data_IF_483971003180
#
_entry.id   IF_483971003180
#
_cell.length_a   1.000
_cell.length_b   1.000
_cell.length_c   1.000
_cell.angle_alpha   90.00
_cell.angle_beta   90.00
_cell.angle_gamma   90.00
#
_symmetry.space_group_name_H-M   'P 1'
#
loop_
_entity.id
_entity.type
_entity.pdbx_description
1 polymer ?
#
# COMPACT_ATOMS: atom_id res chain seq x y z
N UNK A 1 -37.00 -18.99 -1.75
CA UNK A 1 -36.69 -19.36 -0.48
C UNK A 1 -35.34 -19.14 -0.36
N UNK A 2 -34.84 -18.77 0.38
CA UNK A 2 -33.23 -18.71 0.54
C UNK A 2 -33.52 -19.02 2.33
N UNK A 3 -32.30 -20.16 2.12
CA UNK A 3 -32.74 -21.20 3.66
C UNK A 3 -32.01 -20.65 4.96
N UNK A 4 -32.35 -20.26 6.43
CA UNK A 4 -31.47 -19.24 6.99
C UNK A 4 -30.25 -19.86 7.28
N UNK A 5 -30.18 -21.18 7.56
CA UNK A 5 -29.33 -22.17 8.13
C UNK A 5 -28.08 -22.40 6.75
N UNK A 6 -28.11 -22.06 5.80
CA UNK A 6 -27.04 -21.77 5.04
C UNK A 6 -26.06 -20.78 5.33
N UNK A 7 -26.65 -20.19 5.90
CA UNK A 7 -25.46 -18.97 6.05
C UNK A 7 -24.75 -19.57 7.72
N UNK A 8 -25.16 -20.11 8.41
CA UNK A 8 -24.27 -20.70 9.47
C UNK A 8 -23.47 -21.84 9.19
N UNK A 9 -23.75 -22.71 7.96
CA UNK A 9 -23.13 -23.74 7.84
C UNK A 9 -22.17 -23.50 6.58
N UNK A 10 -22.13 -22.24 6.01
CA UNK A 10 -21.16 -21.19 5.33
C UNK A 10 -20.20 -20.33 6.11
N UNK A 11 -20.84 -20.28 7.47
CA UNK A 11 -20.02 -19.45 8.25
C UNK A 11 -18.47 -20.12 8.91
N UNK A 12 -18.80 -21.60 9.26
CA UNK A 12 -18.45 -22.43 10.19
C UNK A 12 -17.17 -23.24 9.18
N UNK A 13 -17.71 -23.45 7.81
CA UNK A 13 -16.72 -23.53 6.39
C UNK A 13 -15.60 -22.70 6.71
N UNK A 14 -16.29 -21.05 6.46
CA UNK A 14 -15.53 -20.22 6.49
C UNK A 14 -14.16 -20.28 7.21
N UNK A 15 -14.98 -20.59 8.51
CA UNK A 15 -13.99 -20.17 9.58
C UNK A 15 -12.72 -21.41 9.69
N UNK A 16 -13.05 -22.57 9.17
CA UNK A 16 -12.45 -23.68 8.95
C UNK A 16 -11.05 -23.82 8.04
N UNK A 17 -11.44 -23.33 7.20
CA UNK A 17 -10.69 -23.06 5.99
C UNK A 17 -9.47 -21.82 6.36
N UNK A 18 -10.07 -20.58 7.05
CA UNK A 18 -9.39 -19.80 8.18
C UNK A 18 -8.36 -20.20 9.01
N UNK A 19 -9.07 -20.80 9.99
CA UNK A 19 -7.95 -21.76 10.82
C UNK A 19 -6.53 -22.86 10.13
N UNK A 20 -6.98 -23.35 9.10
CA UNK A 20 -6.16 -24.46 8.23
C UNK A 20 -4.87 -23.94 7.73
N UNK A 21 -5.88 -22.19 7.23
CA UNK A 21 -4.61 -21.81 6.30
C UNK A 21 -3.83 -20.70 7.18
N UNK A 22 -4.18 -20.50 8.67
CA UNK A 22 -3.56 -20.22 9.99
C UNK A 22 -2.43 -21.24 10.32
N UNK A 23 -2.56 -22.14 10.24
CA UNK A 23 -1.74 -23.00 10.73
C UNK A 23 -0.98 -23.43 9.86
N UNK A 24 -0.60 -23.09 8.59
CA UNK A 24 0.49 -23.17 7.68
C UNK A 24 0.27 -24.51 6.38
N UNK A 25 -1.33 -24.44 6.30
CA UNK A 25 -1.54 -25.30 5.12
C UNK A 25 -1.37 -24.59 3.62
N UNK A 26 -1.02 -25.33 2.89
CA UNK A 26 -0.65 -24.67 1.37
C UNK A 26 -2.92 -24.01 0.80
N UNK A 27 -2.58 -23.20 0.33
CA UNK A 27 -3.68 -22.60 -0.53
C UNK A 27 -3.98 -23.74 -1.55
N UNK A 28 -3.13 -24.13 -2.36
CA UNK A 28 -3.40 -25.42 -3.29
C UNK A 28 -4.50 -26.63 -2.47
N UNK A 29 -3.93 -26.90 -1.61
CA UNK A 29 -4.31 -28.02 -0.71
C UNK A 29 -5.81 -27.99 -0.06
N UNK A 30 -6.16 -26.57 0.25
CA UNK A 30 -7.15 -26.16 1.27
C UNK A 30 -8.36 -26.45 -0.22
N UNK A 31 -7.66 -25.91 -1.41
CA UNK A 31 -8.67 -25.40 -3.13
C UNK A 31 -9.37 -26.49 -2.99
N UNK A 32 -8.22 -27.65 -2.89
CA UNK A 32 -9.00 -29.08 -3.18
C UNK A 32 -9.70 -29.53 -2.44
N UNK A 33 -9.51 -29.36 -1.37
CA UNK A 33 -9.82 -30.15 0.07
C UNK A 33 -11.62 -29.33 0.03
N UNK A 34 -12.03 -28.79 -0.13
CA UNK A 34 -13.24 -27.08 -0.14
C UNK A 34 -13.65 -27.46 -1.13
N UNK A 35 -13.12 -27.70 -2.73
CA UNK A 35 -13.56 -27.67 -4.16
C UNK A 35 -13.76 -26.38 -4.43
N UNK A 36 -12.47 -25.41 -3.63
CA UNK A 36 -12.95 -24.32 -4.43
C UNK A 36 -11.45 -23.94 -4.93
N UNK A 37 -11.66 -22.69 -5.71
CA UNK A 37 -10.66 -22.03 -6.51
C UNK A 37 -9.21 -21.55 -5.24
N UNK A 38 -8.16 -21.49 -6.00
CA UNK A 38 -6.70 -21.34 -4.59
C UNK A 38 -7.01 -19.48 -4.50
N UNK A 39 -7.52 -18.44 -5.27
CA UNK A 39 -7.90 -17.75 -5.06
C UNK A 39 -9.11 -17.09 -4.13
N UNK A 40 -10.09 -18.08 -4.17
CA UNK A 40 -11.45 -18.45 -3.43
C UNK A 40 -10.77 -18.35 -1.81
N UNK A 41 -9.66 -19.65 -1.58
CA UNK A 41 -9.32 -19.60 -0.12
C UNK A 41 -8.70 -18.37 0.67
N UNK A 42 -8.09 -17.60 -0.45
CA UNK A 42 -7.68 -16.42 0.37
C UNK A 42 -8.47 -15.21 0.40
N UNK A 43 -9.25 -14.93 -0.33
CA UNK A 43 -10.60 -14.21 -0.44
C UNK A 43 -11.75 -14.34 1.14
N UNK A 44 -11.98 -15.78 1.16
CA UNK A 44 -12.86 -16.05 2.71
C UNK A 44 -11.83 -16.03 3.57
N UNK A 45 -10.74 -16.39 3.65
CA UNK A 45 -9.61 -16.24 4.76
C UNK A 45 -9.69 -14.68 5.15
N UNK A 46 -9.78 -13.72 4.67
CA UNK A 46 -9.14 -12.43 4.89
C UNK A 46 -10.75 -12.06 5.19
N UNK A 47 -11.77 -12.10 4.63
CA UNK A 47 -12.99 -11.92 4.70
C UNK A 47 -13.83 -12.23 6.44
N UNK A 48 -13.01 -13.59 6.66
CA UNK A 48 -13.10 -14.30 8.45
C UNK A 48 -12.47 -13.13 9.07
N UNK A 49 -11.38 -12.92 8.79
CA UNK A 49 -10.58 -11.83 9.38
C UNK A 49 -10.66 -10.23 9.91
N UNK A 50 -11.02 -9.77 8.49
CA UNK A 50 -12.09 -8.71 8.73
C UNK A 50 -13.62 -8.60 9.45
N UNK A 51 -14.17 -9.73 9.40
CA UNK A 51 -15.49 -9.71 10.08
C UNK A 51 -15.24 -10.27 11.21
N UNK A 52 -14.06 -10.60 11.85
CA UNK A 52 -13.64 -10.15 13.55
C UNK A 52 -12.92 -9.46 13.78
N UNK A 53 -12.31 -8.09 12.97
CA UNK A 53 -12.02 -7.36 13.16
C UNK A 53 -10.02 -7.24 13.11
N UNK A 54 -9.82 -8.32 12.79
CA UNK A 54 -8.31 -8.85 13.03
C UNK A 54 -7.54 -7.82 11.57
N UNK A 55 -8.30 -7.58 10.65
CA UNK A 55 -7.87 -6.60 9.44
C UNK A 55 -8.71 -5.33 9.42
N UNK A 56 -8.06 -4.13 9.16
CA UNK A 56 -8.73 -2.96 8.63
C UNK A 56 -9.61 -3.44 7.18
N UNK A 57 -10.38 -2.82 6.78
CA UNK A 57 -11.12 -3.15 5.65
C UNK A 57 -10.48 -2.36 4.38
N UNK A 58 -10.30 -2.91 3.59
CA UNK A 58 -9.82 -2.36 2.24
C UNK A 58 -10.18 -0.86 1.93
N UNK A 59 -9.20 0.26 2.39
CA UNK A 59 -9.37 1.34 1.54
C UNK A 59 -10.32 0.98 0.58
N UNK A 60 -11.24 1.51 0.10
CA UNK A 60 -11.86 1.62 -1.27
C UNK A 60 -11.14 2.73 -1.99
N UNK A 61 -11.06 2.45 -3.25
CA UNK A 61 -10.59 3.04 -4.11
C UNK A 61 -10.93 4.11 -4.60
N UNK A 62 -10.25 5.33 -4.76
CA UNK A 62 -10.74 6.22 -4.71
C UNK A 62 -11.78 6.92 -5.94
N UNK A 63 -13.02 7.96 -6.05
CA UNK A 63 -13.59 8.08 -7.00
C UNK A 63 -12.38 7.85 -8.50
N UNK A 64 -12.59 7.16 -9.48
CA UNK A 64 -12.10 7.18 -10.63
C UNK A 64 -12.45 8.93 -11.44
N UNK A 65 -12.03 9.37 -11.74
CA UNK A 65 -12.01 10.78 -12.42
C UNK A 65 -12.15 10.47 -13.77
N UNK A 66 -13.00 10.95 -14.51
CA UNK A 66 -13.66 10.55 -15.84
C UNK A 66 -13.72 11.94 -16.23
N UNK A 67 -13.31 12.34 -17.22
CA UNK A 67 -12.86 13.82 -17.49
C UNK A 67 -14.03 14.14 -18.79
N UNK A 68 -15.15 14.82 -18.74
CA UNK A 68 -15.96 15.45 -19.53
C UNK A 68 -15.79 16.54 -20.58
N UNK A 69 -15.42 16.28 -21.93
CA UNK A 69 -14.94 17.18 -23.07
C UNK A 69 -16.77 18.09 -23.06
N UNK A 70 -16.83 19.34 -23.34
CA UNK A 70 -17.83 19.91 -23.70
C UNK A 70 -17.56 21.18 -25.13
N UNK A 71 -18.25 21.48 -25.55
CA UNK A 71 -17.98 22.50 -26.32
C UNK A 71 -18.84 23.94 -25.44
N UNK A 72 -18.12 24.97 -24.97
CA UNK A 72 -19.17 26.20 -24.34
C UNK A 72 -18.88 27.38 -25.42
N UNK A 73 -19.43 28.49 -24.87
CA UNK A 73 -19.55 29.67 -25.35
C UNK A 73 -18.42 29.95 -25.17
N UNK A 74 -18.45 30.91 -26.91
CA UNK A 74 -17.05 31.51 -27.86
C UNK A 74 -16.80 30.58 -28.17
N UNK A 75 -16.84 29.30 -28.48
CA UNK A 75 -16.57 28.55 -29.65
C UNK A 75 -15.39 27.70 -29.13
N UNK A 76 -14.90 27.55 -27.77
CA UNK A 76 -13.85 27.26 -26.92
C UNK A 76 -14.78 25.71 -26.56
N UNK A 77 -13.33 24.50 -26.83
CA UNK A 77 -13.50 23.43 -25.70
C UNK A 77 -13.27 23.43 -24.41
N UNK A 78 -13.52 23.15 -23.48
CA UNK A 78 -14.07 22.50 -22.31
C UNK A 78 -13.97 21.64 -21.18
N UNK A 79 -12.73 21.24 -20.91
CA UNK A 79 -12.63 19.94 -19.66
C UNK A 79 -12.92 20.03 -18.97
N UNK A 80 -13.72 19.29 -18.13
CA UNK A 80 -13.87 19.32 -16.62
C UNK A 80 -13.63 18.16 -15.66
N UNK A 81 -13.55 17.73 -14.53
CA UNK A 81 -13.03 16.70 -13.96
C UNK A 81 -12.61 16.65 -12.44
N UNK A 82 -12.54 15.81 -12.04
CA UNK A 82 -12.13 15.75 -10.67
C UNK A 82 -11.80 16.92 -10.15
N UNK A 83 -12.65 18.06 -10.02
CA UNK A 83 -12.80 19.33 -9.44
C UNK A 83 -11.87 20.28 -10.08
N UNK A 84 -11.61 20.49 -11.28
CA UNK A 84 -10.65 20.83 -12.22
C UNK A 84 -11.19 21.17 -13.52
N UNK A 85 -11.24 22.33 -14.38
CA UNK A 85 -12.28 22.74 -15.38
C UNK A 85 -11.09 23.66 -16.04
N UNK A 86 -10.46 22.75 -17.39
CA UNK A 86 -9.70 23.91 -18.09
C UNK A 86 -10.56 24.64 -19.78
N UNK A 87 -9.86 25.15 -20.56
CA UNK A 87 -10.63 25.39 -21.48
C UNK A 87 -9.46 25.70 -22.64
N UNK A 88 -9.67 25.13 -23.86
CA UNK A 88 -8.86 25.64 -24.84
C UNK A 88 -9.97 25.71 -26.26
N UNK A 89 -8.94 25.91 -27.61
CA UNK A 89 -9.68 26.28 -28.55
C UNK A 89 -9.90 24.83 -29.58
N UNK A 90 -8.84 23.79 -29.38
CA UNK A 90 -9.01 22.47 -29.43
C UNK A 90 -9.39 21.59 -28.29
N UNK A 91 -10.09 20.54 -28.85
CA UNK A 91 -10.44 19.26 -27.69
C UNK A 91 -9.47 18.67 -27.30
N UNK A 92 -8.25 18.67 -28.00
CA UNK A 92 -6.98 18.34 -27.51
C UNK A 92 -6.37 19.49 -26.24
N UNK A 93 -6.32 21.11 -26.41
CA UNK A 93 -5.54 21.96 -26.06
C UNK A 93 -6.70 22.10 -24.44
N UNK A 94 -7.98 21.72 -24.24
CA UNK A 94 -8.89 21.58 -23.57
C UNK A 94 -8.63 20.59 -22.10
N UNK A 95 -8.06 18.93 -23.01
CA UNK A 95 -7.86 17.91 -22.83
C UNK A 95 -6.47 18.34 -21.98
N UNK A 96 -5.10 18.68 -23.04
CA UNK A 96 -4.27 18.99 -22.27
C UNK A 96 -3.83 20.15 -21.13
N UNK A 97 -4.34 20.78 -21.15
CA UNK A 97 -4.45 21.95 -19.85
C UNK A 97 -5.43 21.51 -18.80
N UNK A 98 -6.39 20.52 -18.92
CA UNK A 98 -6.69 20.06 -17.84
C UNK A 98 -6.31 18.78 -17.47
N UNK A 99 -5.39 17.92 -18.06
CA UNK A 99 -4.06 16.75 -17.51
C UNK A 99 -3.50 17.32 -16.60
N UNK A 100 -2.69 18.54 -17.20
CA UNK A 100 -1.62 19.12 -16.44
C UNK A 100 -1.99 19.70 -14.83
N UNK A 101 -2.98 20.54 -15.34
CA UNK A 101 -4.00 20.70 -13.87
C UNK A 101 -4.17 19.85 -12.84
N UNK A 102 -5.04 18.93 -13.56
CA UNK A 102 -5.38 17.39 -12.71
C UNK A 102 -4.45 16.96 -11.87
N UNK A 103 -2.98 16.37 -12.48
CA UNK A 103 -1.82 15.96 -12.50
C UNK A 103 -1.12 17.22 -10.90
N UNK A 104 -0.82 18.57 -11.54
CA UNK A 104 -0.39 19.34 -10.38
C UNK A 104 -1.59 19.30 -8.88
N UNK A 105 -2.34 19.28 -8.95
CA UNK A 105 -3.55 19.35 -8.03
C UNK A 105 -3.20 17.57 -7.19
N UNK A 106 -3.24 16.26 -7.98
CA UNK A 106 -2.69 15.58 -7.05
C UNK A 106 -1.16 15.41 -6.56
N UNK A 107 -0.33 15.30 -6.97
CA UNK A 107 1.10 15.90 -6.71
C UNK A 107 1.29 16.64 -5.67
N UNK A 108 0.45 17.98 -5.60
CA UNK A 108 0.47 18.60 -4.32
C UNK A 108 -0.53 18.08 -3.14
N UNK A 109 -1.54 17.00 -3.28
CA UNK A 109 -2.04 16.32 -2.56
C UNK A 109 -1.13 15.80 -2.11
N UNK A 110 -0.04 14.79 -2.40
CA UNK A 110 0.62 13.71 -2.10
C UNK A 110 2.04 14.20 -1.41
N UNK A 111 2.46 15.79 -2.03
CA UNK A 111 3.51 16.40 -1.85
C UNK A 111 3.10 17.46 -0.16
N UNK A 112 2.51 17.50 -0.03
CA UNK A 112 2.12 18.42 1.15
C UNK A 112 2.80 17.77 2.41
N UNK A 113 3.95 18.34 3.23
CA UNK A 113 4.65 17.76 3.82
C UNK A 113 3.32 16.98 5.03
N UNK A 114 3.75 15.64 5.38
CA UNK A 114 3.55 15.00 6.62
C UNK A 114 4.18 15.72 7.40
N UNK A 115 3.28 16.55 8.35
CA UNK A 115 3.81 16.44 10.32
C UNK A 115 4.38 14.80 10.22
N UNK A 116 5.55 14.64 10.96
CA UNK A 116 5.88 13.71 11.75
C UNK A 116 4.84 12.98 12.85
N UNK A 117 4.05 12.30 13.08
CA UNK A 117 3.43 12.02 14.29
C UNK A 117 4.61 11.65 15.03
N UNK A 118 4.73 12.52 16.43
CA UNK A 118 5.55 12.48 17.46
C UNK A 118 5.73 10.87 17.61
N UNK A 119 6.96 10.31 17.58
CA UNK A 119 7.48 9.49 17.92
C UNK A 119 7.49 8.75 19.30
N UNK A 120 6.01 7.91 19.04
CA UNK A 120 5.64 7.35 20.26
C UNK A 120 6.51 6.05 20.75
N UNK A 121 7.23 6.01 21.87
CA UNK A 121 7.80 5.42 22.73
C UNK A 121 6.91 3.90 22.35
N UNK A 122 8.00 2.24 21.55
CA UNK A 122 7.60 1.54 21.28
C UNK A 122 6.95 0.66 22.62
N UNK A 123 5.43 0.52 22.43
CA UNK A 123 4.83 -0.05 23.73
C UNK A 123 4.53 -1.63 23.18
N UNK A 124 5.13 -2.12 22.11
CA UNK A 124 5.26 -3.49 22.05
C UNK A 124 6.09 -4.90 22.79
N UNK A 125 5.96 -5.49 22.87
CA UNK A 125 6.74 -6.94 23.17
C UNK A 125 8.18 -7.18 22.96
N UNK A 126 9.38 -6.68 24.13
CA UNK A 126 10.36 -6.57 23.48
C UNK A 126 11.18 -7.85 23.68
N UNK A 127 11.34 -8.52 22.46
CA UNK A 127 12.47 -9.75 22.64
C UNK A 127 13.72 -9.71 22.90
N UNK A 128 13.94 -9.82 24.26
CA UNK A 128 15.57 -9.82 24.33
C UNK A 128 16.43 -10.76 23.88
N UNK A 129 16.98 -10.51 23.04
CA UNK A 129 18.34 -11.69 22.61
C UNK A 129 19.54 -11.89 23.75
N UNK A 130 19.27 -13.44 24.10
CA UNK A 130 20.66 -14.09 24.74
C UNK A 130 22.07 -13.55 24.82
N UNK A 131 22.43 -12.38 25.76
CA UNK A 131 24.07 -12.09 25.33
C UNK A 131 24.31 -10.58 24.98
N UNK A 132 23.04 -10.17 25.14
CA UNK A 132 22.99 -8.36 24.81
C UNK A 132 22.99 -7.80 26.25
N UNK A 133 23.65 -6.59 27.20
CA UNK A 133 23.23 -6.10 27.91
C UNK A 133 22.42 -4.62 27.60
N UNK A 134 21.74 -4.06 28.28
CA UNK A 134 21.74 -2.72 27.56
C UNK A 134 22.72 -1.86 28.29
N UNK A 135 22.96 -1.04 26.93
CA UNK A 135 24.13 -0.30 27.02
C UNK A 135 25.38 -0.71 26.50
N UNK A 136 25.85 -2.07 26.09
CA UNK A 136 26.58 -3.06 25.18
C UNK A 136 26.28 -2.98 23.80
N UNK A 137 27.19 -1.51 23.54
CA UNK A 137 27.37 -1.33 21.62
C UNK A 137 27.30 -2.81 21.09
N UNK A 138 26.19 -2.80 20.01
CA UNK A 138 26.50 -3.82 19.59
C UNK A 138 27.99 -4.36 18.38
N UNK A 139 28.51 -5.66 18.96
CA UNK A 139 29.64 -5.81 17.72
C UNK A 139 29.23 -6.33 16.85
N UNK A 140 29.39 -6.64 15.90
CA UNK A 140 29.56 -7.42 14.49
C UNK A 140 30.58 -7.99 14.53
N UNK A 141 30.28 -9.65 14.22
CA UNK A 141 31.37 -10.41 14.42
C UNK A 141 32.19 -10.33 12.87
N UNK A 142 33.62 -10.42 12.97
CA UNK A 142 34.45 -10.36 11.88
C UNK A 142 34.04 -10.71 10.23
N UNK A 143 33.14 -12.04 10.68
CA UNK A 143 32.84 -12.35 9.26
C UNK A 143 31.72 -11.33 8.09
N UNK A 144 30.96 -10.55 9.26
CA UNK A 144 29.90 -9.50 9.12
C UNK A 144 30.54 -8.15 8.47
N UNK A 145 31.45 -7.98 9.37
CA UNK A 145 32.56 -6.74 9.10
C UNK A 145 32.81 -6.87 7.49
N UNK A 146 33.32 -8.09 7.14
CA UNK A 146 34.20 -8.46 5.81
C UNK A 146 33.11 -8.50 4.62
N UNK A 147 32.05 -8.94 5.00
CA UNK A 147 30.84 -8.52 4.29
C UNK A 147 30.46 -7.47 3.84
N UNK A 148 30.07 -6.90 5.10
CA UNK A 148 29.47 -5.04 4.82
C UNK A 148 30.60 -4.73 4.10
N UNK A 149 32.11 -4.87 4.23
CA UNK A 149 32.83 -3.94 3.64
C UNK A 149 33.11 -4.60 2.07
N UNK A 150 33.22 -5.74 1.95
CA UNK A 150 32.71 -6.14 -0.05
C UNK A 150 31.65 -5.59 -0.45
N UNK A 151 30.51 -5.49 0.22
CA UNK A 151 29.22 -5.24 0.07
C UNK A 151 29.47 -3.87 -0.40
N UNK A 152 30.19 -2.72 0.72
CA UNK A 152 30.08 -1.04 0.03
C UNK A 152 30.97 -1.18 -1.00
N UNK A 153 32.07 -1.96 -1.23
CA UNK A 153 33.20 -1.81 -2.27
C UNK A 153 32.51 -1.94 -3.76
N UNK A 154 31.32 -2.95 -3.35
CA UNK A 154 30.29 -3.48 -4.81
C UNK A 154 29.02 -2.42 -4.95
N UNK A 155 28.94 -1.72 -4.29
CA UNK A 155 27.99 -0.70 -4.35
C UNK A 155 28.30 0.88 -4.87
N UNK A 156 27.99 0.91 -6.44
CA UNK A 156 28.01 2.23 -6.48
C UNK A 156 27.64 2.88 -6.04
N UNK A 157 28.43 3.92 -6.29
CA UNK A 157 27.99 5.80 -5.37
C UNK A 157 26.85 6.38 -5.71
N UNK A 158 25.65 5.92 -4.83
CA UNK A 158 24.23 6.96 -5.01
C UNK A 158 24.55 8.12 -4.55
N UNK A 159 24.65 9.30 -5.35
CA UNK A 159 24.51 10.73 -4.70
C UNK A 159 23.09 11.05 -3.96
N UNK A 160 23.18 11.48 -2.40
CA UNK A 160 22.14 11.59 -1.48
C UNK A 160 21.48 12.41 -2.83
N UNK A 161 20.16 12.22 -2.57
CA UNK A 161 18.85 13.30 -3.09
C UNK A 161 18.48 14.18 -2.43
N UNK A 162 18.99 13.89 -0.98
CA UNK A 162 18.44 14.82 -0.04
C UNK A 162 19.47 16.44 0.31
N UNK A 163 19.95 16.95 -1.29
CA UNK A 163 20.53 17.99 -1.11
C UNK A 163 21.39 18.68 -0.07
N UNK A 164 21.83 17.78 0.93
CA UNK A 164 22.96 18.10 2.04
C UNK A 164 24.50 18.21 0.99
N UNK A 165 24.43 20.12 0.96
CA UNK A 165 25.88 20.77 0.94
C UNK A 165 26.74 20.59 2.04
N UNK A 166 27.99 19.82 1.57
CA UNK A 166 29.38 20.03 2.31
C UNK A 166 30.04 21.01 2.08
N UNK A 167 30.11 22.23 3.03
CA UNK A 167 31.07 23.07 2.95
C UNK A 167 32.37 22.89 3.28
N UNK A 168 33.25 22.82 3.14
CA UNK A 168 34.63 22.70 3.46
C UNK A 168 35.41 21.98 2.07
N UNK A 169 36.32 22.18 1.35
CA UNK A 169 37.29 23.23 1.23
C UNK A 169 37.18 24.25 0.46
#
# INVERSE_FOLDING_TARGET
>A
MSNPNQGAATRSRNEEIERRLTAGESGPALAAAFGITQPRVHQIARAVREARGDLAPKAKPGPRIRPRLRKVELGLWLCAGGGVERRGETQLEAYDRWLKASLASHVGAHAAPHEPEPERPYAGPVTVIPGVRPGQALRLPPALLLNGARARAAQPYTPSLSGGRRGGE
#
